data_IF_938894489906
#
_entry.id   IF_938894489906
#
_cell.length_a   1.000
_cell.length_b   1.000
_cell.length_c   1.000
_cell.angle_alpha   90.00
_cell.angle_beta   90.00
_cell.angle_gamma   90.00
#
_symmetry.space_group_name_H-M   'P 1'
#
loop_
_entity.id
_entity.type
_entity.pdbx_description
1 polymer ?
#
# COMPACT_ATOMS: atom_id res chain seq x y z
N UNK A 1 3.22 -5.52 23.46
CA UNK A 1 2.76 -4.47 22.41
C UNK A 1 3.16 -5.32 20.94
N UNK A 2 2.13 -5.64 19.99
CA UNK A 2 2.80 -6.28 18.57
C UNK A 2 3.24 -5.04 17.97
N UNK A 3 3.59 -5.74 16.89
CA UNK A 3 4.38 -4.83 15.58
C UNK A 3 2.95 -5.13 14.52
N UNK A 4 2.82 -4.10 14.31
CA UNK A 4 1.96 -4.29 12.83
C UNK A 4 2.95 -5.37 11.75
N UNK A 5 1.93 -6.31 11.28
CA UNK A 5 2.56 -7.17 10.22
C UNK A 5 2.69 -6.35 9.09
N UNK A 6 3.07 -7.19 8.16
CA UNK A 6 3.85 -6.85 6.71
C UNK A 6 2.39 -6.73 6.04
N UNK A 7 1.63 -7.24 6.94
CA UNK A 7 0.01 -7.99 6.12
C UNK A 7 -1.20 -6.28 6.34
N UNK A 8 -0.86 -6.24 7.28
CA UNK A 8 -1.76 -4.81 8.00
C UNK A 8 -1.00 -3.58 7.05
N UNK A 9 0.28 -3.71 7.03
CA UNK A 9 0.45 -2.49 6.24
C UNK A 9 0.06 -2.27 4.83
N UNK A 10 0.51 -3.48 4.33
CA UNK A 10 0.31 -3.49 2.97
C UNK A 10 -1.38 -3.34 2.68
N UNK A 11 -2.15 -3.60 3.75
CA UNK A 11 -3.88 -3.76 3.41
C UNK A 11 -4.17 -2.00 3.91
N UNK A 12 -3.45 -1.38 4.76
CA UNK A 12 -3.36 -0.19 5.04
C UNK A 12 -2.78 0.88 3.87
N UNK A 13 -2.16 0.86 3.22
CA UNK A 13 -1.07 1.52 1.82
C UNK A 13 -2.10 1.18 1.02
N UNK A 14 -3.07 0.11 1.03
CA UNK A 14 -4.10 -0.27 -0.32
C UNK A 14 -5.21 0.42 -0.14
N UNK A 15 -5.78 0.76 0.92
CA UNK A 15 -6.78 1.06 1.14
C UNK A 15 -6.73 2.98 0.77
N UNK A 16 -5.39 3.41 0.88
CA UNK A 16 -5.27 4.45 1.32
C UNK A 16 -5.11 5.02 -0.46
N UNK A 17 -4.24 4.16 -1.04
CA UNK A 17 -4.44 4.43 -2.74
C UNK A 17 -5.69 4.13 -3.23
N UNK A 18 -6.97 3.45 -2.68
CA UNK A 18 -7.97 3.28 -3.31
C UNK A 18 -8.83 4.86 -2.98
N UNK A 19 -8.50 5.24 -1.66
CA UNK A 19 -8.96 6.80 -1.43
C UNK A 19 -8.22 7.59 -2.22
N UNK A 20 -7.26 7.48 -2.57
CA UNK A 20 -6.49 8.83 -3.20
C UNK A 20 -6.97 9.01 -4.89
N UNK A 21 -7.24 7.57 -5.12
CA UNK A 21 -7.64 7.45 -6.75
C UNK A 21 -9.32 7.71 -6.58
N UNK A 22 -9.84 7.35 -5.65
CA UNK A 22 -11.22 7.49 -5.90
C UNK A 22 -12.17 6.48 -6.36
N UNK A 23 -11.24 5.29 -5.73
CA UNK A 23 -11.57 3.86 -6.44
C UNK A 23 -12.54 3.40 -5.82
N UNK A 24 -14.02 3.22 -6.00
CA UNK A 24 -14.77 2.58 -4.95
C UNK A 24 -14.44 0.99 -4.51
N UNK A 25 -14.85 0.35 -3.43
CA UNK A 25 -15.09 -0.46 -2.78
C UNK A 25 -15.00 -2.03 -3.82
N UNK A 26 -16.37 -1.03 -4.29
CA UNK A 26 -16.93 -2.69 -5.14
C UNK A 26 -16.39 -2.80 -6.50
N UNK A 27 -15.65 -1.64 -6.90
CA UNK A 27 -14.46 -2.12 -8.40
C UNK A 27 -14.11 -3.25 -8.21
N UNK A 28 -14.25 -4.23 -9.34
CA UNK A 28 -13.97 -5.23 -9.77
C UNK A 28 -13.10 -5.74 -10.99
N UNK A 29 -12.64 -4.33 -11.72
CA UNK A 29 -11.94 -3.83 -12.45
C UNK A 29 -10.50 -4.57 -12.78
N UNK A 30 -10.11 -5.35 -13.02
CA UNK A 30 -8.68 -5.75 -13.23
C UNK A 30 -7.60 -5.42 -13.52
N UNK A 31 -7.99 -4.27 -14.36
CA UNK A 31 -7.00 -3.38 -14.66
C UNK A 31 -6.07 -2.43 -13.47
N UNK A 32 -7.69 -1.91 -12.73
CA UNK A 32 -7.27 -1.24 -11.92
C UNK A 32 -6.93 -1.44 -10.75
N UNK A 33 -7.59 -2.58 -10.46
CA UNK A 33 -6.65 -3.44 -9.08
C UNK A 33 -4.95 -3.49 -9.63
N UNK A 34 -5.09 -4.32 -10.49
CA UNK A 34 -3.42 -4.56 -11.01
C UNK A 34 -2.84 -3.22 -10.41
N UNK A 35 -3.32 -2.54 -11.03
CA UNK A 35 -2.51 -0.71 -10.68
C UNK A 35 -2.50 -0.05 -9.14
N UNK A 36 -3.38 -0.25 -8.78
CA UNK A 36 -3.59 -0.11 -6.93
C UNK A 36 -2.48 -1.02 -5.99
N UNK A 37 -2.72 -2.33 -6.36
CA UNK A 37 -1.46 -3.30 -6.30
C UNK A 37 -0.12 -2.68 -6.47
N UNK A 38 0.14 -2.15 -8.03
CA UNK A 38 1.50 -1.63 -8.03
C UNK A 38 2.15 -0.57 -7.28
N UNK A 39 0.88 0.13 -6.97
CA UNK A 39 0.90 1.54 -5.96
C UNK A 39 1.33 0.81 -4.93
N UNK A 40 0.32 0.09 -4.37
CA UNK A 40 0.37 -0.49 -2.91
C UNK A 40 2.05 -0.57 -2.81
N UNK A 41 2.70 -1.84 -3.76
CA UNK A 41 3.37 -1.99 -3.26
C UNK A 41 5.28 -0.95 -3.67
N UNK A 42 4.53 0.02 -4.47
CA UNK A 42 5.76 0.92 -4.68
C UNK A 42 5.88 1.75 -3.03
N UNK A 43 4.86 2.01 -2.55
CA UNK A 43 4.58 2.91 -1.59
C UNK A 43 5.37 1.80 -0.28
N UNK A 44 4.85 0.95 -0.60
CA UNK A 44 6.03 0.23 0.53
C UNK A 44 6.88 -0.15 0.30
N UNK A 45 7.63 0.08 -0.32
CA UNK A 45 9.08 -0.61 -0.68
C UNK A 45 9.48 1.04 -0.42
N UNK A 46 8.96 2.33 -0.65
CA UNK A 46 9.39 3.26 -0.28
C UNK A 46 9.94 3.66 0.96
N UNK A 47 8.40 3.06 1.80
CA UNK A 47 8.58 3.44 3.32
C UNK A 47 9.61 2.31 4.25
N UNK A 48 9.39 1.21 3.53
CA UNK A 48 10.93 0.54 3.81
C UNK A 48 12.41 0.86 3.66
N UNK A 49 12.42 1.37 2.51
CA UNK A 49 14.12 2.05 1.95
C UNK A 49 13.91 3.13 2.74
N UNK A 50 13.16 4.15 3.64
CA UNK A 50 13.58 5.48 3.88
C UNK A 50 13.69 4.70 5.82
N UNK A 51 12.79 3.89 5.88
CA UNK A 51 13.46 3.66 7.54
C UNK A 51 14.53 3.34 7.47
N UNK A 52 15.10 2.43 6.41
CA UNK A 52 16.31 1.74 6.50
C UNK A 52 17.71 2.92 6.68
N UNK A 53 17.30 3.89 5.58
CA UNK A 53 17.80 4.87 5.56
C UNK A 53 18.44 5.61 6.33
N UNK A 54 16.97 5.69 7.27
CA UNK A 54 16.96 6.81 8.31
C UNK A 54 17.82 6.23 9.86
N UNK A 55 18.11 4.96 9.59
CA UNK A 55 18.93 4.12 10.60
C UNK A 55 20.47 4.56 10.39
N UNK A 56 20.83 5.35 9.61
CA UNK A 56 22.11 5.28 9.49
C UNK A 56 22.73 6.30 10.65
#
# INVERSE_FOLDING_TARGET
MTKPNNYELLSSINDQVKKDWDIPDECTDEVIMFDVVKETLTRYTKLTVEKVTKND
#
